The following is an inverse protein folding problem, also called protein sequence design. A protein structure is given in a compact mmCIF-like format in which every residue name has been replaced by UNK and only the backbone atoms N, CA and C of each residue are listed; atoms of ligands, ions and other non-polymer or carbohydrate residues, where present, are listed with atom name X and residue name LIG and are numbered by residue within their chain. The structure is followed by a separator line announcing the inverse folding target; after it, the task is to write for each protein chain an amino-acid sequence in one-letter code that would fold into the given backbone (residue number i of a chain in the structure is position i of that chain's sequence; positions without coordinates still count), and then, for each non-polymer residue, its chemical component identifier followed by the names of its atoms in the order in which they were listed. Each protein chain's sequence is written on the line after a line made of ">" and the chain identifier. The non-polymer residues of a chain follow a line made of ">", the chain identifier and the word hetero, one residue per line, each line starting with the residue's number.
data_IF_623584017100
#
_entry.id   IF_623584017100
#
_cell.length_a   1.000
_cell.length_b   1.000
_cell.length_c   1.000
_cell.angle_alpha   90.00
_cell.angle_beta   90.00
_cell.angle_gamma   90.00
#
_symmetry.space_group_name_H-M   'P 1'
#
loop_
_entity.id
_entity.type
_entity.pdbx_description
1 polymer ?
#
# COMPACT_ATOMS: atom_id res chain seq x y z
N UNK A 1 32.31 -19.43 -35.64
CA UNK A 1 31.97 -17.84 -34.73
C UNK A 1 30.42 -19.16 -34.13
N UNK A 2 30.62 -19.00 -32.63
CA UNK A 2 29.79 -19.91 -31.86
C UNK A 2 28.83 -18.68 -30.89
N UNK A 3 27.76 -18.36 -30.85
CA UNK A 3 27.57 -17.33 -29.66
C UNK A 3 27.41 -17.85 -28.49
N UNK A 4 28.00 -17.08 -27.57
CA UNK A 4 28.57 -16.84 -26.30
C UNK A 4 27.19 -16.95 -25.50
N UNK A 5 27.05 -17.87 -24.10
CA UNK A 5 25.52 -17.93 -23.53
C UNK A 5 25.47 -16.23 -22.71
N UNK A 6 24.81 -15.40 -22.59
CA UNK A 6 24.69 -14.55 -21.54
C UNK A 6 24.43 -15.23 -20.00
N UNK A 7 25.04 -14.58 -19.35
CA UNK A 7 25.07 -14.82 -17.94
C UNK A 7 24.35 -13.68 -17.70
N UNK A 8 23.06 -14.36 -17.26
CA UNK A 8 21.97 -13.77 -16.79
C UNK A 8 22.52 -13.10 -14.80
N UNK A 9 22.56 -11.78 -14.93
CA UNK A 9 23.68 -11.45 -13.90
C UNK A 9 22.38 -11.26 -12.55
N UNK A 10 22.17 -12.02 -11.98
CA UNK A 10 20.98 -11.73 -10.46
C UNK A 10 21.81 -11.17 -9.60
N UNK A 11 21.39 -9.50 -9.68
CA UNK A 11 21.75 -8.68 -8.59
C UNK A 11 21.17 -8.58 -7.55
N UNK A 12 21.88 -9.11 -6.64
CA UNK A 12 21.63 -9.29 -4.92
C UNK A 12 20.92 -7.81 -4.34
N UNK A 13 19.57 -8.04 -4.25
CA UNK A 13 19.10 -7.09 -3.72
C UNK A 13 19.22 -6.95 -2.12
N UNK A 14 19.90 -5.83 -1.87
CA UNK A 14 20.23 -4.97 -0.82
C UNK A 14 18.76 -5.01 0.61
N UNK A 15 18.84 -6.04 1.64
CA UNK A 15 17.93 -6.18 2.60
C UNK A 15 17.79 -5.08 3.29
N UNK A 16 17.05 -4.20 2.73
CA UNK A 16 16.00 -3.05 3.67
C UNK A 16 15.17 -3.64 3.86
N UNK A 17 14.81 -3.38 5.39
CA UNK A 17 13.36 -4.38 6.05
C UNK A 17 12.15 -3.75 5.68
N UNK A 18 11.94 -3.22 4.50
CA UNK A 18 10.86 -2.82 3.69
C UNK A 18 9.85 -4.31 3.51
N UNK A 19 8.69 -4.21 4.37
CA UNK A 19 7.78 -4.83 4.21
C UNK A 19 7.37 -4.83 2.75
N UNK A 20 6.68 -6.16 2.14
CA UNK A 20 6.35 -6.26 0.81
C UNK A 20 5.13 -5.28 0.34
N UNK A 21 4.89 -4.67 -0.40
CA UNK A 21 3.82 -4.52 -1.35
C UNK A 21 2.67 -5.64 -1.76
N UNK A 22 2.07 -6.21 -0.81
CA UNK A 22 1.52 -7.17 -1.41
C UNK A 22 0.19 -7.01 -2.53
N UNK A 23 -0.32 -5.59 -2.94
CA UNK A 23 -1.01 -4.62 -3.88
C UNK A 23 -0.28 -5.08 -5.10
N UNK A 24 1.10 -4.96 -5.11
CA UNK A 24 1.91 -4.66 -6.50
C UNK A 24 2.26 -6.24 -6.49
N UNK A 25 1.83 -7.09 -5.90
CA UNK A 25 2.31 -8.75 -6.50
C UNK A 25 1.29 -8.99 -7.31
N UNK A 26 2.02 -10.05 -8.29
CA UNK A 26 1.20 -10.64 -9.75
C UNK A 26 0.75 -11.91 -8.32
N UNK A 27 -1.10 -12.18 -9.47
CA UNK A 27 -1.30 -13.42 -8.59
C UNK A 27 -1.23 -14.57 -9.97
N UNK A 28 -0.17 -15.26 -9.85
CA UNK A 28 -0.44 -16.48 -11.26
C UNK A 28 -1.95 -17.07 -10.88
N UNK A 29 -2.61 -16.93 -11.84
CA UNK A 29 -4.41 -17.55 -11.69
C UNK A 29 -3.86 -19.51 -11.85
N UNK A 30 -2.88 -19.69 -12.47
CA UNK A 30 -2.70 -20.93 -13.00
C UNK A 30 -2.38 -21.87 -12.06
N UNK A 31 -1.85 -21.65 -10.88
CA UNK A 31 -1.82 -22.06 -9.52
C UNK A 31 -2.47 -22.14 -8.56
N UNK A 32 -2.65 -24.15 -8.48
CA UNK A 32 -3.93 -24.33 -7.44
C UNK A 32 -3.39 -23.71 -5.54
N UNK A 33 -4.47 -23.02 -5.20
CA UNK A 33 -4.29 -21.70 -3.80
C UNK A 33 -3.54 -22.57 -2.75
N UNK A 34 -3.64 -24.14 -2.38
CA UNK A 34 -3.13 -24.73 -1.57
C UNK A 34 -1.59 -24.90 -1.71
N UNK A 35 -1.39 -24.51 -2.96
CA UNK A 35 -0.30 -24.75 -3.19
C UNK A 35 0.78 -23.08 -2.85
N UNK A 36 -0.11 -22.32 -2.82
CA UNK A 36 0.24 -21.11 -2.28
C UNK A 36 1.05 -20.85 -1.13
N UNK A 37 2.51 -20.24 -1.50
CA UNK A 37 3.54 -20.24 -0.43
C UNK A 37 2.99 -18.49 0.17
N UNK A 38 3.23 -18.14 1.76
CA UNK A 38 2.97 -17.12 2.09
C UNK A 38 2.93 -15.76 1.77
N UNK A 39 3.81 -15.23 1.10
CA UNK A 39 3.75 -14.38 0.01
C UNK A 39 2.55 -13.85 -1.11
N UNK A 40 2.01 -15.11 -1.84
CA UNK A 40 1.44 -15.09 -2.71
C UNK A 40 0.22 -15.45 -1.76
N UNK A 41 -0.28 -15.89 -0.89
CA UNK A 41 -1.30 -15.78 -0.05
C UNK A 41 -1.84 -14.51 0.33
N UNK A 42 -0.86 -14.18 0.91
CA UNK A 42 -0.97 -12.48 1.47
C UNK A 42 -1.73 -11.42 0.04
N UNK A 43 -0.97 -11.49 -0.83
CA UNK A 43 -1.15 -10.91 -1.94
C UNK A 43 -2.54 -10.81 -2.34
N UNK A 44 -3.32 -12.59 -2.93
CA UNK A 44 -4.09 -12.84 -3.07
C UNK A 44 -5.53 -12.20 -2.24
N UNK A 45 -5.09 -12.25 -0.62
CA UNK A 45 -5.75 -11.62 0.39
C UNK A 45 -6.42 -10.29 0.69
N UNK A 46 -4.78 -9.34 -0.01
CA UNK A 46 -5.07 -8.28 0.05
C UNK A 46 -5.44 -7.82 -1.10
N UNK A 47 -5.73 -8.05 -2.38
CA UNK A 47 -6.76 -8.17 -3.71
C UNK A 47 -8.04 -8.85 -2.84
N UNK A 48 -8.46 -9.69 -2.87
CA UNK A 48 -10.06 -10.03 -1.93
C UNK A 48 -10.17 -8.64 -1.00
N UNK A 49 -9.41 -8.19 -0.22
CA UNK A 49 -9.69 -7.00 0.78
C UNK A 49 -10.10 -5.72 0.32
N UNK A 50 -9.57 -5.71 -0.81
CA UNK A 50 -9.11 -4.40 -1.57
C UNK A 50 -10.65 -4.08 -2.34
N UNK A 51 -11.26 -5.44 -3.20
CA UNK A 51 -12.59 -6.03 -3.71
C UNK A 51 -13.91 -5.69 -2.81
N UNK A 52 -13.52 -6.30 -1.67
CA UNK A 52 -14.71 -6.13 -0.78
C UNK A 52 -14.48 -5.26 0.09
N UNK A 53 -13.45 -3.92 0.05
CA UNK A 53 -13.59 -3.27 1.21
C UNK A 53 -13.43 -2.82 2.72
N UNK A 54 -13.55 -4.24 3.66
CA UNK A 54 -12.96 -4.76 4.50
C UNK A 54 -12.36 -6.04 4.54
N UNK A 55 -11.46 -5.90 5.75
CA UNK A 55 -10.97 -7.49 6.25
C UNK A 55 -12.06 -8.32 6.73
N UNK A 56 -13.08 -7.33 7.78
CA UNK A 56 -13.99 -9.00 8.12
C UNK A 56 -15.19 -9.01 7.29
N UNK A 57 -14.91 -8.71 5.92
CA UNK A 57 -16.17 -8.74 4.54
C UNK A 57 -15.63 -10.56 3.96
N UNK A 58 -14.12 -10.30 4.35
CA UNK A 58 -13.54 -11.44 3.57
C UNK A 58 -13.60 -13.09 4.56
N UNK A 59 -14.62 -14.21 4.16
CA UNK A 59 -14.84 -15.01 5.18
C UNK A 59 -13.35 -15.92 5.13
N UNK A 60 -12.62 -15.94 6.83
CA UNK A 60 -11.38 -16.20 7.36
C UNK A 60 -11.24 -18.12 6.91
N UNK A 61 -12.78 -18.89 7.72
CA UNK A 61 -12.82 -19.53 7.67
C UNK A 61 -12.99 -20.22 6.01
N UNK A 62 -13.38 -19.83 5.12
CA UNK A 62 -13.55 -20.21 3.94
C UNK A 62 -12.25 -20.03 3.25
N UNK A 63 -11.49 -18.86 3.39
CA UNK A 63 -10.03 -18.95 2.91
C UNK A 63 -9.00 -19.68 3.72
N UNK A 64 -8.96 -20.37 4.85
CA UNK A 64 -8.38 -21.34 5.83
C UNK A 64 -8.79 -22.74 4.51
N UNK A 65 -9.71 -22.91 4.18
CA UNK A 65 -10.04 -24.17 3.51
C UNK A 65 -9.73 -23.78 2.31
N UNK A 66 -9.44 -22.85 1.59
CA UNK A 66 -9.35 -22.92 0.24
C UNK A 66 -7.80 -23.18 -0.03
N UNK A 67 -7.09 -22.32 1.05
CA UNK A 67 -5.37 -22.34 1.32
C UNK A 67 -4.54 -23.95 1.80
N UNK A 68 -5.84 -24.21 2.21
CA UNK A 68 -5.07 -25.36 3.06
C UNK A 68 -4.53 -25.19 4.50
N UNK A 69 -4.86 -24.39 5.20
CA UNK A 69 -3.97 -23.69 6.05
C UNK A 69 -5.25 -23.59 7.63
N UNK A 70 -4.51 -23.50 8.18
CA UNK A 70 -5.06 -22.99 10.08
C UNK A 70 -5.76 -21.97 9.89
N UNK A 71 -7.26 -21.47 10.03
CA UNK A 71 -7.92 -20.50 10.35
C UNK A 71 -6.90 -18.91 11.33
N UNK A 72 -5.95 -19.93 12.03
CA UNK A 72 -5.00 -18.21 12.43
C UNK A 72 -4.04 -18.33 11.75
N UNK A 73 -3.73 -19.03 10.55
CA UNK A 73 -2.84 -18.69 9.52
C UNK A 73 -3.15 -17.49 9.09
N UNK A 74 -4.57 -17.33 8.27
CA UNK A 74 -5.30 -16.46 7.85
C UNK A 74 -5.25 -15.37 9.07
N UNK A 75 -5.33 -15.03 10.26
CA UNK A 75 -5.78 -14.14 10.93
C UNK A 75 -4.07 -13.62 10.96
N UNK A 76 -3.09 -14.12 11.21
CA UNK A 76 -2.21 -13.47 10.93
C UNK A 76 -1.08 -12.73 9.74
N UNK A 77 -2.03 -13.51 8.60
CA UNK A 77 -1.44 -13.19 7.39
C UNK A 77 -2.49 -11.95 7.14
N UNK A 78 -3.70 -11.42 7.37
CA UNK A 78 -4.47 -10.21 7.99
C UNK A 78 -3.54 -9.10 8.31
N UNK A 79 -3.36 -9.56 9.63
CA UNK A 79 -2.47 -8.95 10.69
C UNK A 79 -1.03 -8.01 9.76
N UNK A 80 -0.40 -9.11 8.82
CA UNK A 80 0.61 -8.61 8.33
C UNK A 80 0.41 -8.10 6.61
N UNK A 81 -0.89 -7.99 6.38
CA UNK A 81 -1.17 -6.72 5.34
C UNK A 81 -1.28 -5.50 5.93
N UNK A 82 -1.87 -5.70 7.01
CA UNK A 82 -2.19 -4.65 7.95
C UNK A 82 -1.07 -3.27 7.98
N UNK A 83 0.16 -4.63 8.55
CA UNK A 83 1.41 -4.25 9.03
C UNK A 83 1.78 -3.26 7.66
N UNK A 84 1.83 -4.03 6.62
CA UNK A 84 3.04 -3.58 5.54
C UNK A 84 1.65 -1.94 4.82
N UNK A 85 0.75 -2.28 5.29
CA UNK A 85 -0.43 -1.24 4.63
C UNK A 85 0.30 -0.22 5.75
N UNK A 86 0.52 -0.32 6.64
CA UNK A 86 0.54 0.73 7.60
C UNK A 86 2.15 1.77 7.54
N UNK A 87 3.12 0.46 7.31
CA UNK A 87 4.53 0.85 6.92
C UNK A 87 4.80 1.78 5.72
N UNK A 88 3.75 1.17 4.83
CA UNK A 88 3.92 2.00 3.16
C UNK A 88 3.35 3.28 3.56
N UNK A 89 2.06 3.45 4.72
CA UNK A 89 1.74 4.83 4.77
C UNK A 89 2.14 5.70 5.62
N UNK A 90 3.59 5.39 5.97
CA UNK A 90 4.37 5.88 7.20
C UNK A 90 5.71 6.68 6.19
N UNK A 91 5.41 6.35 4.92
CA UNK A 91 6.36 7.33 3.77
C UNK A 91 5.85 8.60 3.48
N UNK A 92 5.55 9.48 4.39
CA UNK A 92 4.78 10.76 3.85
C UNK A 92 5.04 11.53 2.75
N UNK A 93 5.83 11.68 1.79
CA UNK A 93 6.17 11.84 0.41
C UNK A 93 5.13 11.10 -0.18
N UNK A 94 5.32 10.03 -0.19
CA UNK A 94 4.48 8.64 -1.20
C UNK A 94 3.43 8.74 -1.07
N UNK A 95 2.94 8.68 0.00
CA UNK A 95 1.43 9.13 0.33
C UNK A 95 0.49 10.51 -0.17
N UNK A 96 0.92 11.17 0.26
CA UNK A 96 1.28 12.58 -0.51
C UNK A 96 0.92 12.55 -1.93
N UNK A 97 1.62 11.76 -2.53
CA UNK A 97 2.03 11.86 -4.03
C UNK A 97 0.61 11.01 -4.61
N UNK A 98 0.33 9.78 -3.51
CA UNK A 98 -0.77 8.83 -4.14
C UNK A 98 -2.32 9.47 -3.89
N UNK A 99 -2.49 10.15 -2.66
CA UNK A 99 -3.44 11.15 -2.55
C UNK A 99 -3.68 12.30 -3.44
N UNK A 100 -2.67 12.93 -3.81
CA UNK A 100 -2.85 13.94 -5.36
C UNK A 100 -3.41 13.17 -6.45
N UNK A 101 -2.24 12.28 -7.16
CA UNK A 101 -2.95 11.07 -7.78
C UNK A 101 -4.81 11.33 -7.85
N UNK A 102 -5.26 10.22 -6.83
CA UNK A 102 -6.49 10.22 -6.56
C UNK A 102 -7.16 11.24 -7.09
N UNK A 103 -6.83 12.76 -6.06
CA UNK A 103 -7.59 13.62 -6.10
C UNK A 103 -8.08 14.50 -7.41
N UNK A 104 -7.09 14.48 -7.95
CA UNK A 104 -6.16 14.80 -9.28
C UNK A 104 -7.06 14.33 -10.78
N UNK A 105 -7.70 13.11 -10.50
CA UNK A 105 -8.30 11.79 -11.38
C UNK A 105 -9.96 12.36 -11.05
N UNK A 106 -10.02 12.47 -9.82
CA UNK A 106 -11.53 13.17 -9.27
C UNK A 106 -12.17 14.07 -9.88
N UNK A 107 -11.39 15.13 -9.65
CA UNK A 107 -11.48 16.24 -10.36
C UNK A 107 -11.49 16.32 -11.63
N UNK A 108 -10.71 15.27 -12.40
CA UNK A 108 -10.85 15.42 -13.88
C UNK A 108 -12.80 14.68 -14.24
N UNK A 109 -13.03 13.32 -13.18
CA UNK A 109 -14.23 13.15 -13.10
C UNK A 109 -15.09 14.21 -13.41
N UNK A 110 -15.29 14.54 -12.79
CA UNK A 110 -16.21 15.51 -11.89
C UNK A 110 -16.46 16.86 -12.84
N UNK A 111 -15.26 17.13 -13.81
CA UNK A 111 -15.23 18.15 -14.77
C UNK A 111 -15.94 17.96 -15.67
N UNK A 112 -15.96 16.45 -16.26
CA UNK A 112 -16.26 15.72 -17.15
C UNK A 112 -17.58 15.69 -17.01
N UNK A 113 -18.00 15.26 -16.16
CA UNK A 113 -19.38 14.90 -15.62
C UNK A 113 -20.28 16.33 -15.55
N UNK A 114 -19.36 17.44 -15.57
CA UNK A 114 -20.08 18.68 -15.30
C UNK A 114 -20.39 19.38 -13.95
N UNK A 115 -19.70 18.19 -13.20
CA UNK A 115 -19.96 18.68 -11.66
C UNK A 115 -18.91 19.84 -11.50
N UNK A 116 -19.13 20.56 -11.89
CA UNK A 116 -18.17 21.80 -11.57
C UNK A 116 -17.93 22.53 -9.92
N UNK A 117 -19.61 22.67 -8.96
CA UNK A 117 -19.36 22.93 -7.70
C UNK A 117 -18.43 22.00 -7.08
N UNK A 118 -18.88 20.42 -7.21
CA UNK A 118 -18.25 20.00 -6.00
C UNK A 118 -16.57 19.55 -6.73
N UNK A 119 -15.75 19.64 -8.23
CA UNK A 119 -15.01 19.49 -9.00
C UNK A 119 -13.98 20.93 -8.04
N UNK A 120 -14.66 22.60 -7.74
CA UNK A 120 -14.19 23.23 -7.01
C UNK A 120 -13.99 22.97 -5.74
N UNK A 121 -15.35 22.77 -5.14
CA UNK A 121 -14.92 22.56 -3.55
C UNK A 121 -14.06 20.96 -3.65
N UNK A 122 -13.42 20.12 -3.73
CA UNK A 122 -12.91 18.97 -3.56
C UNK A 122 -11.46 19.53 -3.82
N UNK A 123 -11.19 20.31 -4.87
CA UNK A 123 -9.84 21.24 -5.20
C UNK A 123 -9.59 22.36 -3.67
N UNK A 124 -10.43 22.80 -3.19
CA UNK A 124 -10.13 23.70 -2.07
C UNK A 124 -10.37 22.73 -0.89
N UNK A 125 -10.76 21.48 -0.61
CA UNK A 125 -10.52 20.57 0.40
C UNK A 125 -8.74 20.38 0.18
N UNK A 126 -8.56 19.80 -1.51
CA UNK A 126 -7.38 19.87 -1.17
C UNK A 126 -6.26 20.50 -0.87
N UNK A 127 -6.61 21.72 -1.55
CA UNK A 127 -5.19 22.93 -0.61
C UNK A 127 -5.42 22.89 0.53
N UNK A 128 -6.16 23.22 1.35
CA UNK A 128 -6.41 22.68 2.93
C UNK A 128 -5.92 22.08 3.56
N UNK A 129 -5.57 20.91 2.74
CA UNK A 129 -5.27 19.73 3.47
C UNK A 129 -3.87 19.69 3.06
N UNK A 130 -3.19 20.25 2.23
CA UNK A 130 -1.48 20.35 1.77
C UNK A 130 -1.38 21.66 2.91
N UNK A 131 -1.78 22.82 2.79
CA UNK A 131 -1.55 23.68 3.81
C UNK A 131 -1.01 22.73 5.43
N UNK A 132 -2.45 22.06 5.97
CA UNK A 132 -1.90 21.01 6.61
C UNK A 132 -0.93 20.56 7.13
N UNK A 133 -0.84 19.57 6.09
CA UNK A 133 0.66 18.69 6.01
C UNK A 133 2.02 19.24 6.11
N UNK A 134 1.72 20.23 5.20
CA UNK A 134 3.47 20.94 5.34
C UNK A 134 3.25 21.69 6.94
N UNK A 135 2.51 22.22 7.52
CA UNK A 135 2.35 22.76 8.87
C UNK A 135 2.86 21.86 10.06
N UNK A 136 2.40 20.72 9.88
CA UNK A 136 2.74 19.48 10.36
C UNK A 136 3.97 19.16 10.03
N UNK A 137 4.33 19.15 8.83
CA UNK A 137 6.09 18.74 8.76
C UNK A 137 7.24 20.23 9.53
N UNK A 138 6.58 21.16 9.50
CA UNK A 138 7.28 22.19 9.98
C UNK A 138 7.35 22.32 11.52
N UNK A 139 6.19 21.86 12.03
CA UNK A 139 6.14 22.14 13.85
C UNK A 139 7.35 20.14 13.49
N UNK A 140 6.83 19.18 13.16
CA UNK A 140 7.60 18.33 13.60
C UNK A 140 9.40 18.36 13.45
N UNK A 141 9.72 19.16 12.52
CA UNK A 141 11.08 19.49 12.38
C UNK A 141 11.52 20.37 13.55
N UNK A 142 10.64 21.64 13.95
CA UNK A 142 10.52 22.10 15.12
C UNK A 142 10.51 21.50 16.36
N UNK A 143 9.75 20.31 16.72
CA UNK A 143 10.13 19.53 17.64
C UNK A 143 11.19 18.79 17.78
N UNK A 144 11.84 18.12 16.72
CA UNK A 144 13.11 17.55 16.26
C UNK A 144 14.51 18.68 16.76
N UNK A 145 14.23 19.26 16.36
CA UNK A 145 15.34 20.87 16.98
C UNK A 145 15.48 20.86 18.06
N UNK A 146 14.12 20.90 18.78
CA UNK A 146 14.29 21.22 20.55
C UNK A 146 14.55 19.93 21.22
N UNK A 147 14.36 18.91 21.41
CA UNK A 147 14.67 17.66 21.34
C UNK A 147 16.25 17.45 21.64
N UNK A 148 16.76 17.77 20.48
CA UNK A 148 18.24 17.77 20.14
C UNK A 148 18.58 18.94 20.65
N UNK A 149 18.42 19.89 21.50
CA UNK A 149 18.60 21.37 21.91
C UNK A 149 18.55 21.06 23.42
N UNK A 150 17.41 20.21 23.83
CA UNK A 150 17.38 19.95 25.19
C UNK A 150 18.46 19.09 26.10
N UNK A 151 18.89 17.83 25.22
CA UNK A 151 19.60 16.91 25.65
C UNK A 151 21.31 17.18 25.52
N UNK A 152 21.25 18.56 26.29
CA UNK A 152 23.09 19.64 26.47
C UNK A 152 22.82 19.67 28.08
#
# INVERSE_FOLDING_TARGET
>A
MSPSPSTETVAASSSSNTQPDYSALEIPAEKPLDEYHYTKRRAYLAAEIATAGHPDLVSRTEMADRFDVCHQQISKDIDRIASSVVERGRDRPRRALECETVVRKSIKGLLEDEEWKAAANLALDYEEWLVEFYDLEAVTERLDALEAGGDR
#
